data_IF_606257881591
#
_entry.id   IF_606257881591
#
_cell.length_a   1.000
_cell.length_b   1.000
_cell.length_c   1.000
_cell.angle_alpha   90.00
_cell.angle_beta   90.00
_cell.angle_gamma   90.00
#
_symmetry.space_group_name_H-M   'P 1'
#
loop_
_entity.id
_entity.type
_entity.pdbx_description
1 polymer ?
#
# COMPACT_ATOMS: atom_id res chain seq x y z
N UNK A 1 0.58 27.64 -15.54
CA UNK A 1 2.04 27.67 -15.79
C UNK A 1 2.60 27.05 -14.54
N UNK A 2 2.48 27.18 -13.69
CA UNK A 2 3.32 26.61 -12.05
C UNK A 2 3.54 25.13 -12.01
N UNK A 3 2.03 24.81 -12.26
CA UNK A 3 1.85 22.98 -12.16
C UNK A 3 2.67 22.30 -12.63
N UNK A 4 2.91 22.48 -13.70
CA UNK A 4 3.85 22.14 -14.70
C UNK A 4 5.49 21.86 -14.55
N UNK A 5 5.78 23.10 -14.14
CA UNK A 5 7.22 23.11 -13.67
C UNK A 5 7.38 22.17 -12.36
N UNK A 6 6.92 22.29 -11.52
CA UNK A 6 6.98 21.31 -10.33
C UNK A 6 6.56 19.75 -10.62
N UNK A 7 6.15 19.17 -11.70
CA UNK A 7 5.78 18.03 -12.20
C UNK A 7 7.77 17.50 -12.61
N UNK A 8 8.04 18.87 -13.41
CA UNK A 8 9.30 18.47 -14.21
C UNK A 8 10.36 18.37 -13.28
N UNK A 9 10.52 19.35 -12.03
CA UNK A 9 11.29 19.44 -11.04
C UNK A 9 11.47 18.10 -10.65
N UNK A 10 10.26 17.64 -10.05
CA UNK A 10 10.41 16.47 -9.41
C UNK A 10 10.70 15.70 -9.97
N UNK A 11 10.07 14.91 -11.22
CA UNK A 11 10.98 14.11 -12.10
C UNK A 11 12.59 14.12 -12.27
N UNK A 12 12.96 15.26 -12.17
CA UNK A 12 14.66 15.34 -12.33
C UNK A 12 15.14 14.96 -11.24
N UNK A 13 14.59 15.51 -9.92
CA UNK A 13 15.05 14.98 -8.52
C UNK A 13 15.16 13.64 -8.21
N UNK A 14 13.95 13.04 -8.90
CA UNK A 14 14.31 11.36 -9.06
C UNK A 14 15.69 10.89 -10.00
N UNK A 15 15.85 11.60 -10.74
CA UNK A 15 16.86 10.90 -11.77
C UNK A 15 17.95 11.07 -10.93
N UNK A 16 18.50 11.46 -10.24
CA UNK A 16 19.57 11.79 -9.55
C UNK A 16 20.27 11.47 -8.42
N UNK A 17 19.37 10.90 -7.63
CA UNK A 17 19.57 10.17 -6.25
C UNK A 17 20.66 9.27 -6.67
N UNK A 18 22.05 9.48 -5.54
CA UNK A 18 22.75 8.51 -5.41
C UNK A 18 22.69 7.41 -5.11
N UNK A 19 23.49 6.37 -4.26
CA UNK A 19 22.87 5.22 -3.31
C UNK A 19 23.33 5.79 -2.08
N UNK A 20 22.47 5.73 -0.85
CA UNK A 20 22.46 6.53 0.28
C UNK A 20 21.68 7.96 -0.01
N UNK A 21 21.38 8.38 -0.66
CA UNK A 21 20.36 9.65 -0.54
C UNK A 21 19.35 9.57 -0.54
N UNK A 22 18.81 10.99 -0.06
CA UNK A 22 16.81 10.46 0.18
C UNK A 22 16.45 11.88 0.02
N UNK A 23 15.42 12.04 -0.32
CA UNK A 23 14.37 13.47 0.03
C UNK A 23 13.59 12.87 1.44
N UNK A 24 13.31 14.38 2.45
CA UNK A 24 12.08 14.15 3.37
C UNK A 24 11.77 15.45 3.21
N UNK A 25 10.35 15.18 3.32
CA UNK A 25 9.74 16.44 3.14
C UNK A 25 7.95 16.31 4.23
N UNK A 26 8.01 16.75 5.25
CA UNK A 26 6.68 15.61 6.09
C UNK A 26 5.82 17.01 6.10
N UNK A 27 6.44 18.30 5.95
CA UNK A 27 5.70 19.49 6.20
C UNK A 27 4.75 19.41 4.47
N UNK A 28 4.91 19.02 4.00
CA UNK A 28 4.02 18.67 2.67
C UNK A 28 2.45 18.30 2.88
N UNK A 29 2.72 16.90 3.88
CA UNK A 29 1.64 16.64 4.22
C UNK A 29 1.33 15.84 6.22
N UNK A 30 1.05 17.35 6.58
CA UNK A 30 1.21 17.05 8.09
C UNK A 30 1.09 16.00 9.20
N UNK A 31 -0.57 15.79 8.10
CA UNK A 31 -1.31 14.32 8.76
C UNK A 31 -1.74 13.32 7.71
N UNK A 32 -2.21 12.25 8.08
CA UNK A 32 -3.21 11.32 6.98
C UNK A 32 -2.58 9.73 7.35
N UNK A 33 -2.75 9.31 6.53
CA UNK A 33 -2.44 7.50 6.34
C UNK A 33 -0.96 7.34 5.56
N UNK A 34 -0.42 6.98 6.32
CA UNK A 34 1.08 6.44 4.96
C UNK A 34 0.87 5.08 4.30
N UNK A 35 1.38 5.16 3.08
CA UNK A 35 1.52 4.22 2.24
C UNK A 35 3.36 4.22 2.15
N UNK A 36 3.54 3.29 2.10
CA UNK A 36 5.22 3.17 1.13
C UNK A 36 4.92 2.05 -0.08
N UNK A 37 6.14 2.26 -1.22
CA UNK A 37 6.05 1.92 -2.63
C UNK A 37 7.61 1.42 -2.75
N UNK A 38 7.57 0.68 -3.10
CA UNK A 38 9.22 -0.18 -3.47
C UNK A 38 9.10 -0.55 -4.72
N UNK A 39 9.78 0.36 -5.73
CA UNK A 39 9.93 0.26 -6.78
C UNK A 39 11.72 -0.87 -6.90
N UNK A 40 11.24 -2.39 -7.29
CA UNK A 40 12.35 -2.89 -7.53
C UNK A 40 13.12 -2.66 -8.89
N UNK A 41 13.06 -1.85 -9.66
CA UNK A 41 13.41 -1.85 -10.98
C UNK A 41 14.16 -0.64 -10.73
N UNK A 42 14.20 0.28 -9.79
CA UNK A 42 13.87 2.07 -9.85
C UNK A 42 15.22 1.73 -8.67
N UNK A 43 15.29 0.60 -7.98
CA UNK A 43 15.91 0.48 -6.06
C UNK A 43 15.29 1.82 -5.48
N UNK A 44 14.10 2.46 -5.36
CA UNK A 44 13.84 3.70 -4.98
C UNK A 44 12.36 3.00 -4.19
N UNK A 45 12.39 3.77 -2.73
CA UNK A 45 11.44 3.83 -1.44
C UNK A 45 10.35 4.90 -1.77
N UNK A 46 9.25 5.55 -2.05
CA UNK A 46 8.13 6.17 -2.25
C UNK A 46 7.69 6.09 -0.58
N UNK A 47 7.42 7.24 0.02
CA UNK A 47 6.51 7.26 1.06
C UNK A 47 5.49 8.69 0.98
N UNK A 48 4.35 7.77 1.00
CA UNK A 48 3.52 8.94 0.95
C UNK A 48 2.64 9.14 2.01
N UNK A 49 1.99 10.33 2.46
CA UNK A 49 0.80 10.44 3.51
C UNK A 49 -0.03 11.95 3.07
N UNK A 50 -1.31 11.00 3.13
CA UNK A 50 -2.71 11.69 2.48
C UNK A 50 -2.43 11.59 1.12
N UNK A 51 -1.79 10.97 0.78
CA UNK A 51 -1.52 10.90 -1.00
C UNK A 51 -0.42 11.60 -1.92
N UNK A 52 0.50 12.59 -0.26
CA UNK A 52 1.25 13.42 -1.19
C UNK A 52 2.61 12.38 -0.64
N UNK A 53 3.46 12.22 -1.76
CA UNK A 53 4.86 11.92 -1.80
C UNK A 53 5.60 13.09 -0.39
N UNK A 54 5.95 12.54 1.04
CA UNK A 54 6.76 12.96 1.74
C UNK A 54 8.06 12.56 2.08
N UNK A 55 8.66 11.32 1.36
CA UNK A 55 9.87 10.55 1.04
C UNK A 55 9.99 10.06 -0.04
N UNK A 56 11.62 10.25 -0.23
CA UNK A 56 12.06 8.84 -1.57
C UNK A 56 13.23 8.95 -1.37
N UNK A 57 13.54 7.43 -1.49
CA UNK A 57 15.23 7.49 -0.72
C UNK A 57 15.46 6.66 -1.94
N UNK A 58 16.74 5.89 -2.12
CA UNK A 58 17.33 5.28 -2.68
C UNK A 58 17.17 3.69 -1.97
N UNK A 59 17.24 2.61 -2.21
CA UNK A 59 17.65 1.50 -1.35
C UNK A 59 17.95 0.09 -2.27
N UNK A 60 18.22 -0.83 -1.13
CA UNK A 60 19.19 -2.08 -1.65
C UNK A 60 18.37 -3.27 -1.74
N UNK A 61 17.52 -4.17 -2.15
CA UNK A 61 16.75 -5.11 -2.82
C UNK A 61 17.55 -5.99 -2.52
N UNK A 62 16.59 -7.39 -2.57
CA UNK A 62 17.62 -9.08 -2.64
C UNK A 62 17.94 -9.31 -4.11
N UNK A 63 19.43 -9.73 -3.90
CA UNK A 63 20.16 -10.03 -5.04
C UNK A 63 19.57 -11.29 -5.86
N UNK A 64 19.99 -11.35 -7.09
CA UNK A 64 19.75 -12.61 -7.84
C UNK A 64 19.60 -13.50 -6.59
N UNK A 65 18.57 -14.79 -6.70
CA UNK A 65 18.52 -16.07 -5.82
C UNK A 65 18.17 -16.31 -4.07
N UNK A 66 18.17 -14.38 -4.50
CA UNK A 66 17.79 -13.92 -3.08
C UNK A 66 16.74 -12.82 -2.84
N UNK A 67 15.39 -12.98 -4.29
CA UNK A 67 14.62 -11.90 -4.39
C UNK A 67 13.89 -11.11 -3.11
N UNK A 68 13.90 -9.69 -3.47
CA UNK A 68 12.56 -9.45 -2.69
C UNK A 68 11.32 -9.58 -3.16
N UNK A 69 10.11 -10.15 -2.58
CA UNK A 69 8.96 -10.86 -2.93
C UNK A 69 8.53 -9.17 -3.21
N UNK A 70 7.45 -9.73 -4.72
CA UNK A 70 6.57 -8.48 -5.00
C UNK A 70 5.66 -9.19 -4.12
N UNK A 71 4.47 -7.61 -4.24
CA UNK A 71 2.96 -7.91 -3.66
C UNK A 71 2.48 -6.38 -2.81
N UNK A 72 1.61 -6.92 -1.61
CA UNK A 72 0.86 -5.87 -0.84
C UNK A 72 1.09 -6.72 0.47
N UNK A 73 1.71 -6.19 0.64
CA UNK A 73 2.11 -5.58 2.42
C UNK A 73 1.64 -5.21 3.39
N UNK A 74 2.20 -5.07 4.69
CA UNK A 74 1.55 -4.45 5.99
C UNK A 74 3.03 -4.79 6.70
N UNK A 75 3.10 -3.68 7.59
CA UNK A 75 3.72 -3.59 8.82
C UNK A 75 3.19 -4.55 9.95
N UNK A 76 4.11 -6.02 9.93
CA UNK A 76 3.73 -6.72 10.93
C UNK A 76 4.43 -6.36 12.26
N UNK A 77 5.44 -5.48 12.79
CA UNK A 77 6.50 -5.28 13.87
C UNK A 77 7.50 -4.45 13.55
N UNK A 78 7.12 -3.79 14.72
CA UNK A 78 8.85 -2.65 14.29
C UNK A 78 9.26 -2.84 16.12
N UNK A 79 10.47 -2.92 15.35
CA UNK A 79 11.84 -2.87 16.29
C UNK A 79 12.99 -2.24 15.77
N UNK A 80 13.19 -1.18 16.89
CA UNK A 80 14.59 0.05 16.63
C UNK A 80 16.03 -0.64 16.36
N UNK A 81 16.00 -1.70 17.12
CA UNK A 81 17.18 -2.26 17.49
C UNK A 81 17.36 -3.74 17.24
N UNK A 82 16.80 -4.34 16.18
CA UNK A 82 16.45 -5.27 15.45
C UNK A 82 17.66 -6.22 15.52
N UNK A 83 17.97 -7.32 15.36
CA UNK A 83 19.21 -8.33 15.00
C UNK A 83 18.55 -9.47 14.23
N UNK A 84 18.91 -9.95 13.38
CA UNK A 84 18.55 -11.08 12.28
C UNK A 84 18.79 -12.25 13.22
N UNK A 85 18.03 -13.09 13.17
CA UNK A 85 18.14 -14.48 13.67
C UNK A 85 19.08 -15.59 12.81
N UNK A 86 18.47 -15.11 11.53
CA UNK A 86 18.55 -15.88 10.49
C UNK A 86 20.21 -15.98 10.00
N UNK A 87 20.66 -14.55 10.04
CA UNK A 87 21.99 -14.23 9.51
C UNK A 87 22.85 -13.39 10.54
N UNK A 88 23.62 -14.60 11.12
CA UNK A 88 24.30 -14.57 12.13
C UNK A 88 24.26 -13.04 13.25
N UNK A 89 22.95 -12.74 13.58
CA UNK A 89 23.11 -11.91 14.51
C UNK A 89 23.23 -10.32 13.46
N UNK A 90 23.09 -9.98 12.37
CA UNK A 90 23.54 -8.87 11.75
C UNK A 90 22.53 -8.05 11.79
N UNK A 91 23.05 -6.45 12.60
CA UNK A 91 22.03 -5.63 12.62
C UNK A 91 20.93 -5.01 11.38
N UNK A 92 19.55 -4.89 11.89
CA UNK A 92 18.64 -4.42 11.03
C UNK A 92 18.55 -3.16 12.04
N UNK A 93 18.76 -1.99 12.16
CA UNK A 93 18.12 -1.09 12.84
C UNK A 93 17.01 -0.47 12.30
N UNK A 94 16.16 0.32 12.86
CA UNK A 94 14.85 0.81 12.83
C UNK A 94 13.94 -0.14 11.69
N UNK A 95 13.56 -1.47 11.85
CA UNK A 95 13.32 -3.03 10.91
C UNK A 95 11.77 -2.59 11.53
N UNK A 96 11.08 -2.52 9.74
CA UNK A 96 9.51 -2.70 10.05
C UNK A 96 9.44 -4.09 9.05
N UNK A 97 9.06 -5.04 9.79
CA UNK A 97 8.82 -6.27 9.38
C UNK A 97 7.81 -6.34 8.24
N UNK A 98 7.95 -6.73 7.36
CA UNK A 98 6.65 -7.45 6.45
C UNK A 98 6.18 -8.76 6.00
N UNK A 99 7.11 -9.80 6.44
CA UNK A 99 6.77 -11.21 6.67
C UNK A 99 7.72 -11.92 7.49
N UNK A 100 6.94 -13.03 8.41
CA UNK A 100 7.44 -13.76 9.33
C UNK A 100 8.22 -14.26 8.83
N UNK A 101 8.69 -14.45 7.41
CA UNK A 101 9.87 -15.19 6.77
C UNK A 101 11.31 -14.10 6.78
N UNK A 102 11.19 -13.18 7.06
CA UNK A 102 12.07 -12.28 7.57
C UNK A 102 12.45 -10.98 6.65
N UNK A 103 11.24 -11.03 5.57
CA UNK A 103 11.26 -9.83 4.75
C UNK A 103 10.81 -8.54 5.62
N UNK A 104 11.88 -7.60 5.30
CA UNK A 104 11.82 -6.50 6.66
C UNK A 104 13.06 -4.94 5.60
N UNK A 105 11.97 -3.63 6.16
CA UNK A 105 12.24 -2.71 5.36
C UNK A 105 13.03 -2.46 6.83
N UNK A 106 14.87 -2.30 6.69
CA UNK A 106 15.71 -1.58 7.82
C UNK A 106 16.43 -0.76 7.15
N UNK A 107 17.71 -0.11 8.27
CA UNK A 107 19.20 0.56 7.56
C UNK A 107 19.89 -0.55 7.65
N UNK A 108 20.76 -0.54 6.19
CA UNK A 108 21.78 -1.30 6.16
C UNK A 108 22.50 -0.76 4.91
N UNK A 109 23.46 -1.16 4.48
CA UNK A 109 24.54 -0.83 3.66
C UNK A 109 24.25 -0.59 1.83
N UNK A 110 23.90 0.24 1.31
CA UNK A 110 23.38 0.74 -0.11
C UNK A 110 24.51 0.48 -1.04
N UNK A 111 24.88 -0.44 -1.85
CA UNK A 111 25.96 -0.82 -2.80
C UNK A 111 25.68 0.20 -4.45
N UNK A 112 24.20 0.53 -4.14
CA UNK A 112 24.07 0.88 -5.57
C UNK A 112 23.36 -0.15 -6.38
N UNK A 113 22.89 -1.12 -6.05
CA UNK A 113 22.09 -1.85 -7.02
C UNK A 113 21.81 -3.34 -5.70
N UNK A 114 21.00 -3.90 -6.13
CA UNK A 114 20.49 -5.34 -5.58
C UNK A 114 21.45 -6.49 -5.00
N UNK A 115 21.61 -6.08 -3.26
CA UNK A 115 22.69 -6.92 -2.16
C UNK A 115 22.13 -7.64 -1.03
N UNK A 116 20.72 -7.78 -0.64
CA UNK A 116 20.32 -8.21 0.08
C UNK A 116 19.90 -9.22 -0.11
N UNK A 117 19.37 -10.04 1.07
CA UNK A 117 18.84 -11.79 0.90
C UNK A 117 17.55 -11.41 1.49
N UNK A 118 16.96 -10.89 0.67
CA UNK A 118 15.03 -10.35 0.62
C UNK A 118 14.94 -9.32 1.40
N UNK A 119 15.23 -8.56 2.18
CA UNK A 119 15.08 -7.34 2.86
C UNK A 119 15.45 -5.94 1.89
N UNK A 120 14.73 -5.33 1.85
CA UNK A 120 14.59 -3.72 1.78
C UNK A 120 15.82 -2.41 2.06
N UNK A 121 17.38 -2.92 2.01
CA UNK A 121 18.24 -1.69 3.06
C UNK A 121 17.48 -0.43 2.69
N UNK A 122 18.03 0.58 3.57
CA UNK A 122 17.66 2.02 3.51
C UNK A 122 18.74 2.92 3.81
N UNK A 123 18.93 3.68 3.89
CA UNK A 123 19.64 4.56 4.31
C UNK A 123 19.43 4.83 5.85
N UNK A 124 20.71 4.97 7.15
CA UNK A 124 20.27 4.95 8.16
C UNK A 124 19.02 6.22 8.46
N UNK A 125 19.37 7.11 8.18
CA UNK A 125 18.91 8.15 8.36
C UNK A 125 17.59 8.53 7.68
N UNK A 126 17.24 8.01 6.87
CA UNK A 126 16.14 7.58 6.21
C UNK A 126 15.28 6.55 6.99
N UNK A 127 16.07 5.55 6.90
CA UNK A 127 14.55 4.48 8.10
C UNK A 127 14.35 5.20 9.72
N UNK A 128 15.30 5.99 10.00
CA UNK A 128 14.79 6.78 11.44
C UNK A 128 13.68 7.83 11.19
N UNK A 129 13.38 8.44 9.97
CA UNK A 129 12.38 9.26 9.81
C UNK A 129 11.66 8.17 9.15
N UNK A 130 11.46 7.35 8.69
CA UNK A 130 10.45 6.50 8.38
C UNK A 130 9.88 5.92 9.25
N UNK A 131 10.55 5.40 10.32
CA UNK A 131 10.25 4.87 11.22
C UNK A 131 9.63 5.63 12.29
N UNK A 132 9.69 6.94 12.48
CA UNK A 132 8.56 7.93 13.15
C UNK A 132 7.29 7.80 12.49
N UNK A 133 6.68 8.07 11.45
CA UNK A 133 5.73 8.08 10.54
C UNK A 133 4.78 6.66 10.31
N UNK A 134 5.80 5.47 10.51
CA UNK A 134 4.98 4.04 10.09
C UNK A 134 4.52 3.53 11.42
N UNK A 135 3.76 2.88 11.81
CA UNK A 135 3.20 2.32 12.61
C UNK A 135 2.73 0.47 11.97
N UNK A 136 2.50 -0.46 12.47
CA UNK A 136 2.05 -1.75 12.71
C UNK A 136 0.72 -1.61 12.04
N UNK A 137 0.72 -2.41 10.73
CA UNK A 137 -0.67 -2.50 9.93
C UNK A 137 -0.53 -1.63 8.74
N UNK A 138 0.72 -0.42 8.58
CA UNK A 138 0.87 0.83 7.27
C UNK A 138 0.94 -0.17 6.05
N UNK A 139 0.59 -0.01 5.09
CA UNK A 139 0.44 -0.72 4.11
C UNK A 139 2.01 -0.21 2.95
N UNK A 140 2.46 -1.71 2.62
CA UNK A 140 4.12 -1.31 1.73
C UNK A 140 3.67 -2.40 0.23
N UNK A 141 3.42 -1.33 -0.68
CA UNK A 141 3.52 -2.27 -2.02
C UNK A 141 5.04 -2.40 -2.55
N UNK A 142 5.35 -3.51 -2.48
CA UNK A 142 6.97 -4.02 -3.37
C UNK A 142 6.14 -4.31 -5.06
N UNK A 143 6.62 -3.38 -5.58
CA UNK A 143 6.12 -3.37 -7.03
C UNK A 143 7.48 -3.73 -8.31
N UNK A 144 7.05 -4.17 -9.03
CA UNK A 144 8.58 -5.19 -10.26
C UNK A 144 8.07 -4.20 -11.33
N UNK A 145 7.41 -2.88 -11.18
CA UNK A 145 7.27 -1.82 -12.67
C UNK A 145 7.97 -0.30 -11.74
N UNK A 146 7.80 0.56 -12.51
CA UNK A 146 8.27 1.57 -12.51
C UNK A 146 6.94 2.56 -11.64
N UNK A 147 7.16 3.14 -10.56
CA UNK A 147 5.75 3.82 -9.77
C UNK A 147 5.24 5.16 -10.15
N UNK A 148 4.48 4.87 -10.77
CA UNK A 148 4.03 6.37 -10.75
C UNK A 148 2.23 6.49 -10.45
N UNK A 149 2.59 6.09 -9.36
CA UNK A 149 1.11 6.80 -8.65
C UNK A 149 0.24 7.66 -8.73
N UNK A 150 -1.37 7.45 -9.31
CA UNK A 150 -2.05 8.34 -9.07
C UNK A 150 -3.29 8.72 -8.53
N UNK A 151 -3.59 10.00 -8.28
CA UNK A 151 -4.65 9.88 -7.42
C UNK A 151 -5.98 9.87 -8.18
N UNK A 152 -7.21 9.43 -7.29
CA UNK A 152 -8.50 9.08 -7.88
C UNK A 152 -9.10 9.19 -7.17
N UNK A 153 -10.26 10.09 -7.61
CA UNK A 153 -11.44 10.07 -6.34
C UNK A 153 -12.45 9.25 -6.71
N UNK A 154 -12.76 8.61 -6.22
CA UNK A 154 -14.30 7.49 -6.40
C UNK A 154 -14.90 7.02 -5.44
N UNK A 155 -16.43 6.73 -5.03
CA UNK A 155 -16.64 6.00 -3.88
C UNK A 155 -16.34 4.98 -3.62
N UNK A 156 -15.25 3.72 -4.63
CA UNK A 156 -14.86 2.62 -4.69
C UNK A 156 -16.06 1.58 -5.04
N UNK A 157 -15.85 0.50 -4.92
CA UNK A 157 -16.48 -0.45 -5.60
C UNK A 157 -17.97 -0.97 -5.08
N UNK A 158 -18.62 0.17 -4.16
CA UNK A 158 -19.31 -0.60 -3.20
C UNK A 158 -20.58 0.01 -3.46
N UNK A 159 -21.60 0.44 -4.50
CA UNK A 159 -22.28 1.16 -5.16
C UNK A 159 -23.27 0.27 -5.52
N UNK A 160 -24.23 -0.09 -4.42
CA UNK A 160 -25.86 -0.03 -5.14
C UNK A 160 -26.82 1.58 -4.77
N UNK A 161 -27.55 1.87 -5.21
CA UNK A 161 -27.79 3.48 -4.24
C UNK A 161 -28.33 3.48 -2.82
N UNK A 162 -28.46 2.03 -2.20
CA UNK A 162 -28.57 2.23 -0.44
C UNK A 162 -27.77 2.27 0.37
N UNK A 163 -26.55 1.31 -0.46
CA UNK A 163 -25.04 1.57 0.10
C UNK A 163 -24.09 2.84 -0.23
N UNK A 164 -24.24 3.72 -1.16
CA UNK A 164 -24.23 5.17 -1.30
C UNK A 164 -24.48 6.04 -0.39
N UNK A 165 -25.76 6.13 0.31
CA UNK A 165 -26.03 7.00 1.32
C UNK A 165 -25.41 6.41 2.94
N UNK A 166 -25.12 5.21 3.25
CA UNK A 166 -24.28 4.41 3.72
C UNK A 166 -22.77 4.44 4.10
N UNK A 167 -22.34 4.42 3.11
CA UNK A 167 -21.07 4.97 2.69
C UNK A 167 -20.52 6.64 2.71
N UNK A 168 -21.58 7.44 2.47
CA UNK A 168 -21.66 8.58 3.19
C UNK A 168 -21.70 8.96 4.01
N UNK A 169 -22.71 8.65 4.81
CA UNK A 169 -22.63 8.55 6.41
C UNK A 169 -20.97 7.83 7.02
N UNK A 170 -20.70 6.73 6.30
CA UNK A 170 -19.22 6.28 7.11
C UNK A 170 -18.26 7.18 6.87
N UNK A 171 -18.27 7.61 5.32
CA UNK A 171 -17.18 8.54 4.78
C UNK A 171 -17.16 9.86 5.90
N UNK A 172 -17.73 10.51 5.80
CA UNK A 172 -18.25 11.71 7.06
C UNK A 172 -18.18 11.24 8.44
N UNK A 173 -17.78 10.45 9.03
CA UNK A 173 -17.68 9.95 10.36
C UNK A 173 -15.71 9.52 10.33
N UNK A 174 -15.19 9.67 9.24
CA UNK A 174 -13.43 8.76 8.88
C UNK A 174 -13.27 11.14 9.32
N UNK A 175 -13.70 11.87 9.10
CA UNK A 175 -13.41 13.25 9.29
C UNK A 175 -13.64 13.09 10.71
N UNK A 176 -14.11 12.46 11.58
CA UNK A 176 -13.61 12.72 13.35
C UNK A 176 -12.70 12.01 13.61
N UNK A 177 -12.38 11.09 13.03
CA UNK A 177 -11.04 9.87 13.65
C UNK A 177 -10.00 10.41 12.99
N UNK A 178 -9.89 11.32 14.08
CA UNK A 178 -7.83 11.84 14.42
C UNK A 178 -7.22 10.49 14.73
N UNK A 179 -6.13 9.90 14.43
CA UNK A 179 -5.27 9.08 14.33
C UNK A 179 -4.55 9.71 15.85
N UNK A 180 -5.08 8.58 17.19
CA UNK A 180 -4.02 9.10 18.28
C UNK A 180 -2.76 9.46 18.20
N UNK A 181 -2.16 10.29 19.07
CA UNK A 181 -0.85 10.72 18.66
C UNK A 181 0.28 9.55 19.59
N UNK A 182 -0.06 8.47 20.28
CA UNK A 182 0.56 7.52 20.33
C UNK A 182 -0.17 5.95 19.99
N UNK A 183 0.63 5.46 19.08
CA UNK A 183 -0.26 4.02 19.07
C UNK A 183 0.26 2.98 20.23
N UNK A 184 -0.50 2.42 21.07
CA UNK A 184 -0.36 1.37 21.62
C UNK A 184 -0.35 -0.01 20.59
N UNK A 185 0.14 -0.89 21.01
CA UNK A 185 -0.10 -2.40 20.53
C UNK A 185 -1.79 -2.70 20.80
N UNK A 186 -2.62 -2.43 21.53
CA UNK A 186 -4.06 -2.45 21.83
C UNK A 186 -4.59 -1.70 20.96
N UNK A 187 -4.07 -0.59 20.60
CA UNK A 187 -5.25 0.70 19.70
C UNK A 187 -4.82 0.58 18.16
N UNK A 188 -4.61 -0.83 17.80
CA UNK A 188 -4.54 -0.58 16.14
C UNK A 188 -5.85 -1.31 15.63
N UNK A 189 -6.25 0.01 14.89
CA UNK A 189 -7.25 -0.25 14.25
C UNK A 189 -6.70 -1.45 13.16
N UNK A 190 -7.62 -2.31 13.21
CA UNK A 190 -7.80 -3.40 12.19
C UNK A 190 -7.81 -3.80 11.18
N UNK A 191 -6.74 -3.76 10.13
CA UNK A 191 -6.21 -3.43 8.75
C UNK A 191 -6.93 -3.90 8.31
N UNK A 192 -8.10 -3.28 7.52
CA UNK A 192 -8.82 -3.83 6.38
C UNK A 192 -8.60 -3.61 4.73
N UNK A 193 -8.37 -5.08 4.27
CA UNK A 193 -8.13 -5.37 2.74
C UNK A 193 -9.09 -5.79 2.30
N UNK A 194 -9.52 -5.07 0.92
CA UNK A 194 -10.02 -5.60 -0.14
C UNK A 194 -9.50 -6.25 -1.25
N UNK A 195 -10.04 -7.41 -1.50
CA UNK A 195 -9.14 -8.14 -2.66
C UNK A 195 -10.09 -8.24 -3.75
N UNK A 196 -10.11 -8.22 -4.79
CA UNK A 196 -10.98 -8.21 -6.01
C UNK A 196 -10.25 -8.94 -7.21
N UNK A 197 -10.98 -10.35 -7.06
CA UNK A 197 -10.51 -11.20 -8.31
C UNK A 197 -11.24 -11.25 -9.32
N UNK A 198 -10.77 -10.94 -10.46
CA UNK A 198 -11.74 -10.45 -12.14
C UNK A 198 -11.82 -12.33 -12.22
N UNK A 199 -10.78 -13.42 -12.19
CA UNK A 199 -11.14 -14.77 -12.40
C UNK A 199 -12.07 -15.41 -11.77
N UNK A 200 -12.37 -14.88 -10.20
CA UNK A 200 -13.19 -15.82 -9.55
C UNK A 200 -14.25 -14.98 -9.73
N UNK A 201 -14.37 -13.50 -9.83
CA UNK A 201 -16.01 -12.97 -9.90
C UNK A 201 -16.26 -11.96 -8.32
N UNK A 202 -15.45 -12.51 -7.34
CA UNK A 202 -15.41 -12.32 -6.10
C UNK A 202 -14.55 -11.26 -5.65
N UNK A 203 -15.59 -10.53 -4.55
CA UNK A 203 -14.73 -9.74 -3.74
C UNK A 203 -14.79 -10.38 -2.00
N UNK A 204 -13.37 -10.35 -1.52
CA UNK A 204 -13.17 -10.46 -0.43
C UNK A 204 -12.62 -9.59 0.70
N UNK A 205 -13.09 -9.31 1.71
CA UNK A 205 -12.86 -8.50 2.95
C UNK A 205 -12.04 -9.56 3.53
N UNK A 206 -10.82 -8.73 4.33
CA UNK A 206 -10.12 -8.77 4.92
C UNK A 206 -9.81 -8.11 5.97
N UNK A 207 -10.09 -8.78 6.99
CA UNK A 207 -9.61 -7.93 8.47
C UNK A 207 -8.67 -8.64 9.65
N UNK A 208 -7.58 -7.97 9.82
CA UNK A 208 -5.92 -8.92 10.18
C UNK A 208 -6.13 -10.14 9.51
N UNK A 209 -5.70 -10.04 8.06
CA UNK A 209 -5.58 -11.29 7.18
C UNK A 209 -6.43 -12.31 7.04
N UNK A 210 -7.76 -12.39 8.06
CA UNK A 210 -8.72 -12.84 7.97
C UNK A 210 -10.20 -12.68 7.02
N UNK A 211 -10.49 -13.95 6.45
CA UNK A 211 -11.72 -13.35 5.55
C UNK A 211 -12.94 -13.32 6.27
N UNK A 212 -13.38 -11.78 6.73
CA UNK A 212 -14.82 -11.73 7.75
C UNK A 212 -15.97 -11.67 6.63
N UNK A 213 -15.61 -10.98 5.58
CA UNK A 213 -17.16 -11.30 3.99
C UNK A 213 -16.47 -11.81 2.94
N UNK A 214 -17.33 -11.96 2.31
CA UNK A 214 -17.35 -12.33 0.96
C UNK A 214 -18.39 -12.03 -0.29
N UNK A 215 -18.49 -11.88 -0.92
CA UNK A 215 -19.39 -12.41 -1.83
C UNK A 215 -18.97 -11.68 -3.46
N UNK A 216 -19.82 -11.89 -4.72
CA UNK A 216 -20.21 -11.99 -5.91
C UNK A 216 -20.09 -10.46 -6.48
N UNK A 217 -19.08 -10.28 -7.61
CA UNK A 217 -18.98 -9.03 -8.22
C UNK A 217 -20.08 -8.94 -9.20
N UNK A 218 -20.73 -7.72 -9.98
CA UNK A 218 -20.54 -7.12 -11.00
C UNK A 218 -19.34 -6.67 -11.69
N UNK A 219 -18.38 -7.36 -12.82
CA UNK A 219 -17.57 -6.35 -13.70
C UNK A 219 -17.70 -5.90 -14.84
N UNK A 220 -18.06 -4.82 -14.89
CA UNK A 220 -18.19 -4.10 -16.11
C UNK A 220 -16.69 -4.43 -17.43
N UNK A 221 -17.71 -4.54 -18.53
CA UNK A 221 -16.22 -5.35 -19.35
C UNK A 221 -15.48 -6.35 -18.71
N UNK A 222 -16.04 -7.41 -18.85
CA UNK A 222 -15.53 -8.89 -17.64
C UNK A 222 -14.10 -9.32 -18.46
N UNK A 223 -14.51 -9.04 -19.79
CA UNK A 223 -13.40 -9.78 -20.83
C UNK A 223 -11.99 -8.77 -20.75
N UNK A 224 -12.23 -7.68 -20.28
CA UNK A 224 -10.71 -6.85 -20.25
C UNK A 224 -10.30 -6.83 -18.58
N UNK A 225 -8.79 -6.93 -19.04
CA UNK A 225 -7.82 -7.24 -17.78
C UNK A 225 -7.95 -6.36 -17.08
N UNK A 226 -8.02 -6.62 -15.62
CA UNK A 226 -7.23 -5.75 -14.51
C UNK A 226 -6.00 -5.03 -14.60
N UNK A 227 -5.36 -5.96 -15.11
CA UNK A 227 -3.90 -5.81 -14.49
C UNK A 227 -3.89 -6.22 -13.14
N UNK A 228 -2.63 -5.75 -12.47
CA UNK A 228 -2.86 -5.80 -11.05
C UNK A 228 -2.71 -4.44 -9.81
N UNK A 229 -2.93 -3.91 -9.51
CA UNK A 229 -3.72 -2.25 -8.95
C UNK A 229 -3.67 -2.57 -7.55
N UNK A 230 -3.50 -1.73 -6.97
CA UNK A 230 -3.37 -1.28 -5.41
C UNK A 230 -4.21 0.02 -5.14
N UNK A 231 -4.74 0.12 -4.40
CA UNK A 231 -5.70 1.61 -4.34
C UNK A 231 -5.48 1.71 -2.34
N UNK A 232 -5.06 2.62 -2.13
CA UNK A 232 -5.16 3.45 -0.92
C UNK A 232 -6.13 4.56 -0.60
N UNK A 233 -7.10 3.72 0.35
CA UNK A 233 -7.90 5.01 0.95
C UNK A 233 -6.97 6.06 1.77
N UNK A 234 -6.89 7.63 1.14
CA UNK A 234 -6.61 8.35 1.97
C UNK A 234 -7.60 8.85 2.55
N UNK A 235 -8.91 9.69 2.18
CA UNK A 235 -9.48 10.51 3.01
C UNK A 235 -11.11 10.57 2.20
N UNK A 236 -11.98 10.96 3.16
CA UNK A 236 -13.37 11.97 2.51
C UNK A 236 -12.96 12.57 1.93
N UNK A 237 -13.56 12.47 0.26
CA UNK A 237 -13.74 13.61 -0.81
C UNK A 237 -14.65 15.15 0.18
N UNK A 238 -14.21 16.46 -0.12
CA UNK A 238 -14.61 17.36 0.36
C UNK A 238 -16.84 17.67 0.86
N UNK A 239 -17.05 16.63 -0.73
CA UNK A 239 -18.65 16.35 -0.73
C UNK A 239 -18.82 15.69 0.17
N UNK A 240 -18.14 14.82 0.74
CA UNK A 240 -18.65 13.74 1.58
C UNK A 240 -19.40 12.66 0.49
N UNK A 241 -19.80 12.77 -0.96
CA UNK A 241 -20.03 11.63 -1.28
C UNK A 241 -18.96 11.00 -2.51
N UNK A 242 -17.57 10.83 -2.05
CA UNK A 242 -16.79 10.59 -2.53
C UNK A 242 -15.39 9.96 -1.59
N UNK A 243 -14.81 9.01 -1.96
CA UNK A 243 -13.56 9.12 -0.88
C UNK A 243 -12.01 9.08 -2.80
N UNK A 244 -11.28 9.76 -1.84
CA UNK A 244 -9.79 10.07 -2.15
C UNK A 244 -8.99 8.70 -2.21
N UNK A 245 -8.61 7.97 -3.37
CA UNK A 245 -7.80 6.65 -3.20
C UNK A 245 -6.55 6.93 -3.92
N UNK A 246 -5.40 6.55 -3.64
CA UNK A 246 -4.07 6.54 -4.05
C UNK A 246 -3.95 5.23 -4.41
N UNK A 247 -3.84 5.04 -6.08
CA UNK A 247 -3.93 3.96 -6.85
C UNK A 247 -2.16 3.96 -7.25
N UNK A 248 -1.86 2.51 -7.45
CA UNK A 248 -0.64 2.39 -7.80
C UNK A 248 -0.80 1.05 -8.16
N UNK A 249 -0.17 0.86 -9.71
CA UNK A 249 0.06 -0.59 -10.36
C UNK A 249 1.45 -1.25 -9.50
N UNK A 250 1.24 -1.99 -9.15
CA UNK A 250 2.59 -2.65 -8.79
C UNK A 250 3.33 -3.71 -9.63
N UNK A 251 2.23 -3.98 -10.83
CA UNK A 251 3.19 -5.13 -11.89
C UNK A 251 2.78 -4.70 -13.30
N UNK A 252 3.94 -5.03 -13.77
CA UNK A 252 3.48 -4.83 -15.69
C UNK A 252 2.34 -5.44 -15.95
N UNK A 253 1.66 -4.83 -17.25
CA UNK A 253 0.12 -5.43 -17.61
C UNK A 253 -0.47 -4.21 -18.37
N UNK A 254 -1.84 -4.47 -18.29
CA UNK A 254 -2.60 -3.58 -19.47
C UNK A 254 -2.55 -2.15 -18.81
N UNK A 255 -2.62 -1.34 -19.81
CA UNK A 255 -2.91 0.50 -19.32
C UNK A 255 -4.55 0.92 -19.20
N UNK A 256 -5.23 0.26 -18.34
CA UNK A 256 -6.52 0.84 -18.06
C UNK A 256 -6.01 1.68 -17.06
N UNK A 257 -7.02 3.04 -17.07
CA UNK A 257 -6.79 4.10 -15.92
C UNK A 257 -7.54 3.49 -14.42
N UNK A 258 -6.65 4.13 -13.58
CA UNK A 258 -7.01 3.60 -12.35
C UNK A 258 -8.28 4.08 -12.18
N UNK A 259 -8.68 4.95 -12.51
CA UNK A 259 -10.89 5.51 -12.06
C UNK A 259 -11.33 4.89 -12.83
N UNK A 260 -11.07 4.53 -14.36
CA UNK A 260 -11.70 3.26 -14.92
C UNK A 260 -11.93 1.97 -14.19
N UNK A 261 -11.18 1.18 -13.55
CA UNK A 261 -10.85 -0.15 -13.08
C UNK A 261 -11.45 0.01 -11.47
N UNK A 262 -11.61 1.10 -11.29
CA UNK A 262 -12.32 0.94 -9.68
C UNK A 262 -14.01 0.99 -10.12
N UNK A 263 -14.18 2.07 -11.07
CA UNK A 263 -15.96 2.48 -11.79
C UNK A 263 -15.71 0.96 -12.12
N UNK A 264 -15.48 -0.30 -12.20
CA UNK A 264 -16.25 -1.39 -13.35
C UNK A 264 -16.43 -2.55 -11.96
N UNK A 265 -16.41 -1.89 -10.96
CA UNK A 265 -16.78 -2.68 -10.09
C UNK A 265 -18.19 -2.81 -8.93
N UNK A 266 -18.96 -4.02 -9.20
CA UNK A 266 -20.00 -3.27 -8.09
C UNK A 266 -20.50 -4.74 -7.39
N UNK A 267 -20.64 -4.54 -5.83
CA UNK A 267 -20.71 -5.76 -4.90
C UNK A 267 -22.30 -5.81 -4.93
N UNK A 268 -22.92 -6.68 -4.63
CA UNK A 268 -24.33 -6.97 -3.67
C UNK A 268 -24.03 -5.32 -2.87
N UNK A 269 -25.65 -5.79 -1.99
CA UNK A 269 -25.73 -4.15 -1.22
C UNK A 269 -25.35 -4.55 0.43
N UNK A 270 -25.35 -5.79 0.40
CA UNK A 270 -25.28 -6.49 1.63
C UNK A 270 -23.33 -6.33 2.04
N UNK A 271 -22.93 -6.74 0.68
CA UNK A 271 -21.42 -7.02 1.35
C UNK A 271 -21.28 -5.39 1.09
N UNK A 272 -21.67 -4.48 0.29
CA UNK A 272 -21.87 -3.60 0.13
C UNK A 272 -21.63 -2.77 1.87
N UNK A 273 -22.56 -2.73 2.27
CA UNK A 273 -22.86 -2.39 3.43
C UNK A 273 -21.62 -2.89 4.56
N UNK A 274 -21.26 -4.22 4.71
CA UNK A 274 -20.42 -4.37 5.51
C UNK A 274 -18.83 -4.01 5.78
N UNK A 275 -18.78 -3.39 3.70
CA UNK A 275 -17.64 -2.79 4.17
C UNK A 275 -17.54 -1.42 3.86
N UNK A 276 -18.61 -0.72 3.82
CA UNK A 276 -19.02 0.63 4.20
C UNK A 276 -18.74 0.72 5.61
N UNK A 277 -19.34 0.03 6.71
CA UNK A 277 -18.69 -0.05 8.14
C UNK A 277 -17.44 -0.64 7.98
N UNK A 278 -16.56 -0.65 7.89
CA UNK A 278 -14.98 -1.59 7.83
C UNK A 278 -14.42 0.01 7.09
N UNK A 279 -14.55 0.89 6.78
CA UNK A 279 -13.83 2.04 6.06
C UNK A 279 -13.05 2.55 7.15
N UNK A 280 -11.56 2.70 6.67
CA UNK A 280 -10.96 3.49 7.32
C UNK A 280 -10.07 4.24 6.57
N UNK A 281 -9.43 5.65 6.71
CA UNK A 281 -8.49 5.77 6.01
C UNK A 281 -6.82 4.70 6.30
N UNK A 282 -6.13 4.44 5.47
CA UNK A 282 -5.37 3.18 4.69
C UNK A 282 -5.66 2.15 4.77
N UNK A 283 -7.29 1.52 4.64
CA UNK A 283 -8.03 0.65 3.69
C UNK A 283 -7.31 0.35 2.41
N UNK A 284 -6.87 -0.53 2.28
CA UNK A 284 -6.30 -0.87 0.52
C UNK A 284 -7.18 -1.74 0.29
N UNK A 285 -7.23 -1.71 -1.37
CA UNK A 285 -7.89 -2.60 -2.13
C UNK A 285 -7.53 -3.18 -2.92
N UNK A 286 -6.80 -4.52 -3.18
CA UNK A 286 -5.84 -5.09 -4.32
C UNK A 286 -7.13 -5.49 -5.33
N UNK A 287 -6.98 -5.02 -6.86
CA UNK A 287 -7.55 -5.61 -7.76
C UNK A 287 -6.73 -6.29 -8.60
N UNK A 288 -7.14 -7.76 -9.26
CA UNK A 288 -6.26 -8.66 -10.33
C UNK A 288 -6.64 -9.67 -11.01
N UNK A 289 -6.45 -10.43 -11.75
CA UNK A 289 -6.61 -11.24 -13.01
C UNK A 289 -6.65 -12.44 -12.19
N UNK A 290 -5.68 -12.38 -11.36
CA UNK A 290 -5.70 -13.76 -10.76
C UNK A 290 -6.55 -14.16 -10.27
N UNK A 291 -6.96 -15.94 -9.69
CA UNK A 291 -7.62 -16.41 -8.70
C UNK A 291 -7.13 -15.89 -7.44
N UNK A 292 -8.09 -16.15 -6.76
CA UNK A 292 -7.81 -15.80 -5.18
C UNK A 292 -7.74 -17.00 -3.98
N UNK A 293 -6.18 -18.07 -4.44
CA UNK A 293 -6.02 -18.59 -3.75
C UNK A 293 -5.38 -18.59 -2.12
N UNK A 294 -5.66 -19.67 -1.00
CA UNK A 294 -5.37 -19.40 -0.04
C UNK A 294 -3.61 -19.80 -0.03
N UNK A 295 -2.45 -20.02 -0.84
CA UNK A 295 -1.48 -20.21 -1.24
C UNK A 295 -0.98 -18.66 -1.27
N UNK A 296 -1.75 -17.68 -1.78
CA UNK A 296 -1.54 -16.34 -2.18
C UNK A 296 -1.95 -15.42 -0.65
N UNK A 297 -2.35 -15.77 -0.03
CA UNK A 297 -3.01 -15.54 1.20
C UNK A 297 -2.30 -15.92 2.50
N UNK A 298 -1.69 -15.05 3.27
CA UNK A 298 -1.33 -15.65 4.17
C UNK A 298 -1.83 -15.07 5.04
N UNK A 299 -2.55 -16.50 6.25
CA UNK A 299 -3.05 -15.47 7.34
C UNK A 299 -1.92 -15.95 8.63
N UNK A 300 -0.71 -15.84 8.34
CA UNK A 300 0.80 -16.06 9.52
C UNK A 300 1.42 -15.12 9.03
N UNK A 301 1.16 -14.47 8.13
CA UNK A 301 1.70 -13.16 7.45
C UNK A 301 1.65 -11.80 6.94
N UNK A 302 0.66 -11.58 7.19
CA UNK A 302 -0.13 -10.29 6.74
C UNK A 302 -0.13 -9.70 5.25
N UNK A 303 0.09 -10.99 4.29
CA UNK A 303 0.22 -10.36 3.29
C UNK A 303 -1.13 -10.35 2.68
N UNK A 304 -1.10 -8.94 2.05
CA UNK A 304 -2.49 -8.96 1.66
C UNK A 304 -2.68 -9.68 0.09
N UNK A 305 -1.63 -9.76 -0.67
CA UNK A 305 -1.28 -10.75 -1.84
C UNK A 305 0.05 -10.69 -1.90
N UNK A 306 0.44 -11.83 -2.27
CA UNK A 306 1.67 -11.63 -2.59
C UNK A 306 2.15 -12.90 -4.15
N UNK A 307 2.96 -12.25 -5.27
CA UNK A 307 3.32 -12.94 -6.63
C UNK A 307 4.76 -13.83 -5.87
N UNK A 308 4.45 -15.19 -6.13
CA UNK A 308 5.72 -15.92 -6.05
C UNK A 308 6.94 -16.04 -7.65
#
# INVERSE_FOLDING_TARGET
>A
LAAFDVIAVAAREVANLKPGEFLWMPEKSPSGPVAIIVSLPDQLVHVYRGGVRIGLSTCSTGKKGHSTPTGVFTILEKDKHHRSSTYNNAPMPNMNRLTWKGVALHAGNLPGYPASHGCVRLPLKFSELLFTVTHVGTPVIIADDHSEPATVTHPGPILSSLAAKEMHTSVASLKKKTLPPKERHEDMQHAVSLLVSRADRELYVLQDGNVVAKGPIKIDRPNEPFGSHVFVLEAPHQTGRAATWHAIRHTSGPNASAEDLIGRIQSDEKLAKRIAGLMHPGLVLVMTDAPLHSTTRSKRDFVVMAHG
#
